data_IF_055483707365
#
_entry.id   IF_055483707365
#
_cell.length_a   1.000
_cell.length_b   1.000
_cell.length_c   1.000
_cell.angle_alpha   90.00
_cell.angle_beta   90.00
_cell.angle_gamma   90.00
#
_symmetry.space_group_name_H-M   'P 1'
#
loop_
_entity.id
_entity.type
_entity.pdbx_description
1 polymer ?
#
# COMPACT_ATOMS: atom_id res chain seq x y z
N UNK A 1 15.85 -9.74 4.80
CA UNK A 1 15.34 -9.07 5.93
C UNK A 1 16.11 -7.75 6.13
N UNK A 2 16.15 -6.38 7.10
CA UNK A 2 16.92 -5.64 7.01
C UNK A 2 17.99 -6.00 7.87
N UNK A 3 18.71 -7.11 8.60
CA UNK A 3 19.27 -7.63 9.24
C UNK A 3 20.72 -8.23 7.82
N UNK A 4 19.81 -8.73 7.09
CA UNK A 4 20.69 -9.71 5.93
C UNK A 4 21.53 -8.26 5.21
N UNK A 5 20.37 -7.28 4.82
CA UNK A 5 21.13 -6.24 3.82
C UNK A 5 22.33 -5.58 4.54
N UNK A 6 21.62 -5.12 5.96
CA UNK A 6 23.08 -4.39 7.15
C UNK A 6 24.00 -5.11 6.34
N UNK A 7 23.86 -6.71 7.37
CA UNK A 7 25.46 -7.44 7.23
C UNK A 7 26.04 -7.78 5.86
N UNK A 8 25.09 -7.30 4.89
CA UNK A 8 25.83 -7.20 3.25
C UNK A 8 26.54 -6.33 3.29
N UNK A 9 25.92 -4.96 3.83
CA UNK A 9 26.24 -3.58 3.41
C UNK A 9 27.45 -3.62 4.53
N UNK A 10 27.85 -3.64 5.03
CA UNK A 10 28.94 -3.97 6.64
C UNK A 10 30.04 -4.93 6.03
N UNK A 11 30.01 -6.05 5.39
CA UNK A 11 30.38 -6.68 4.69
C UNK A 11 31.18 -6.26 3.34
N UNK A 12 30.24 -5.49 2.48
CA UNK A 12 30.78 -4.46 1.57
C UNK A 12 31.53 -3.11 2.31
N UNK A 13 31.47 -2.67 3.15
CA UNK A 13 32.45 -1.70 3.33
C UNK A 13 33.66 -2.69 4.32
N UNK A 14 33.82 -3.47 4.98
CA UNK A 14 34.91 -3.86 5.49
C UNK A 14 35.54 -4.37 4.22
N UNK A 15 35.38 -4.83 2.94
CA UNK A 15 36.26 -5.23 1.82
C UNK A 15 36.60 -3.93 1.03
N UNK A 16 35.91 -2.89 1.48
CA UNK A 16 36.74 -1.60 0.97
C UNK A 16 37.62 -0.99 1.51
N UNK A 17 37.24 -1.26 2.70
CA UNK A 17 38.08 -0.28 3.99
C UNK A 17 39.15 -1.20 4.59
N UNK A 18 39.84 -2.47 3.71
CA UNK A 18 40.69 -3.51 4.41
C UNK A 18 40.14 -3.51 5.73
N UNK A 19 39.28 -3.74 6.04
CA UNK A 19 38.76 -4.33 7.38
C UNK A 19 38.92 -3.57 8.48
N UNK A 20 39.23 -2.08 8.00
CA UNK A 20 39.03 -1.06 9.10
C UNK A 20 37.55 -0.76 9.61
N UNK A 21 37.52 -0.83 11.05
CA UNK A 21 35.89 -1.02 11.27
C UNK A 21 35.84 0.61 12.26
N UNK A 22 36.71 1.32 12.06
CA UNK A 22 36.46 2.70 12.28
C UNK A 22 36.23 3.48 11.01
N UNK A 23 36.77 3.34 9.68
CA UNK A 23 36.17 3.40 8.76
C UNK A 23 35.10 2.67 8.09
N UNK A 24 34.51 1.73 8.49
CA UNK A 24 33.56 1.53 8.40
C UNK A 24 32.21 2.08 9.19
N UNK A 25 32.05 2.65 10.20
CA UNK A 25 31.58 2.98 11.21
C UNK A 25 31.01 4.98 10.63
N UNK A 26 32.15 5.29 9.98
CA UNK A 26 32.72 6.70 9.69
C UNK A 26 31.48 6.62 8.01
N UNK A 27 31.68 5.84 7.57
CA UNK A 27 31.61 5.55 6.13
C UNK A 27 29.61 4.97 6.15
N UNK A 28 29.06 4.56 7.70
CA UNK A 28 27.95 3.94 7.50
C UNK A 28 27.43 5.50 8.36
N UNK A 29 27.80 5.94 9.14
CA UNK A 29 26.89 7.38 9.85
C UNK A 29 27.33 8.16 8.94
N UNK A 30 28.43 8.66 7.76
CA UNK A 30 28.26 9.84 7.32
C UNK A 30 27.21 9.61 6.17
N UNK A 31 26.40 8.22 5.64
CA UNK A 31 25.62 8.20 5.14
C UNK A 31 24.19 8.62 5.53
N UNK A 32 23.49 9.49 4.66
CA UNK A 32 22.17 10.04 4.87
C UNK A 32 20.97 9.33 5.37
N UNK A 33 20.63 9.01 6.26
CA UNK A 33 19.42 8.23 6.61
C UNK A 33 18.49 8.41 5.62
N UNK A 34 18.03 7.19 5.14
CA UNK A 34 16.75 7.31 4.74
C UNK A 34 16.42 7.03 3.43
N UNK A 35 17.39 7.18 2.43
CA UNK A 35 16.45 6.39 0.93
C UNK A 35 17.66 5.79 0.12
N UNK A 36 17.16 4.83 0.28
CA UNK A 36 18.25 3.79 -0.30
C UNK A 36 17.23 2.69 -0.97
N UNK A 37 17.11 1.88 -1.81
CA UNK A 37 16.53 0.86 -2.74
C UNK A 37 16.72 -0.32 -1.56
N UNK A 38 16.07 -1.03 -1.03
CA UNK A 38 16.28 -2.46 -0.52
C UNK A 38 16.12 -3.25 -0.72
N UNK A 39 16.74 -4.43 -1.21
CA UNK A 39 16.43 -5.63 -1.95
C UNK A 39 15.94 -6.58 -0.70
N UNK A 40 14.24 -6.96 -0.67
CA UNK A 40 13.72 -7.49 0.47
C UNK A 40 13.34 -9.01 0.48
N UNK A 41 13.49 -9.34 -0.96
CA UNK A 41 12.77 -10.78 -1.10
C UNK A 41 13.43 -10.67 -2.83
N UNK A 42 13.45 -12.02 -3.41
CA UNK A 42 14.10 -12.39 -4.88
C UNK A 42 13.09 -11.57 -5.70
N UNK A 43 13.91 -10.61 -6.65
CA UNK A 43 13.13 -9.71 -7.85
C UNK A 43 12.17 -8.77 -6.91
N UNK A 44 12.50 -8.39 -5.98
CA UNK A 44 11.32 -7.52 -5.08
C UNK A 44 12.34 -6.29 -4.50
N UNK A 45 12.23 -5.16 -4.67
CA UNK A 45 12.84 -4.21 -4.07
C UNK A 45 12.12 -3.17 -4.26
N UNK A 46 12.56 -1.91 -3.04
CA UNK A 46 11.48 -1.13 -2.79
C UNK A 46 12.92 0.13 -2.30
N UNK A 47 12.09 1.18 -3.08
CA UNK A 47 12.44 2.99 -2.92
C UNK A 47 11.65 3.36 -2.11
N UNK A 48 11.71 3.76 -0.88
CA UNK A 48 10.54 4.80 0.03
C UNK A 48 10.63 6.41 -0.58
N UNK A 49 9.88 6.99 -1.62
CA UNK A 49 9.62 8.06 -1.89
C UNK A 49 8.59 8.89 -1.40
N UNK A 50 8.91 10.01 -0.56
CA UNK A 50 8.73 11.09 0.01
C UNK A 50 7.19 11.64 -0.53
N UNK A 51 5.93 11.41 0.18
CA UNK A 51 4.84 11.88 -0.51
C UNK A 51 3.85 12.74 0.72
N UNK A 52 2.89 13.07 0.28
CA UNK A 52 1.95 13.98 0.93
C UNK A 52 0.88 12.90 1.68
N UNK A 53 1.30 11.76 1.71
CA UNK A 53 0.25 11.03 2.37
C UNK A 53 -0.21 10.80 3.77
N UNK A 54 -1.29 10.28 4.41
CA UNK A 54 -1.66 10.66 5.54
C UNK A 54 -0.49 10.13 7.18
N UNK A 55 -0.66 10.86 7.85
CA UNK A 55 0.37 10.27 9.06
C UNK A 55 -0.34 9.05 9.87
N UNK A 56 0.41 8.21 9.90
CA UNK A 56 2.04 8.23 10.50
C UNK A 56 3.05 7.69 9.27
N UNK A 57 2.48 7.66 8.81
CA UNK A 57 3.45 7.67 6.93
C UNK A 57 3.79 8.70 6.44
N UNK A 58 4.94 9.07 6.18
CA UNK A 58 5.21 10.11 5.04
C UNK A 58 5.72 9.81 3.78
N UNK A 59 5.84 8.48 3.15
CA UNK A 59 6.66 8.17 2.28
C UNK A 59 5.63 6.97 1.52
N UNK A 60 5.43 6.77 0.88
CA UNK A 60 4.83 5.95 -0.07
C UNK A 60 6.16 5.25 -0.72
N UNK A 61 5.96 3.35 -0.53
CA UNK A 61 6.99 2.57 -1.21
C UNK A 61 6.71 2.22 -2.66
N UNK A 62 8.17 2.67 -3.75
CA UNK A 62 7.86 2.32 -5.01
C UNK A 62 8.40 0.84 -4.95
N UNK A 63 8.25 -0.23 -5.92
CA UNK A 63 8.56 -1.07 -5.61
C UNK A 63 9.34 -1.13 -7.19
N UNK A 64 10.61 -2.14 -7.31
CA UNK A 64 10.58 -2.60 -8.71
C UNK A 64 10.78 -4.36 -8.30
N UNK A 65 10.01 -4.74 -9.33
CA UNK A 65 9.35 -6.19 -8.88
C UNK A 65 9.32 -6.93 -10.09
N UNK A 66 9.97 -8.00 -10.14
CA UNK A 66 10.18 -9.04 -11.32
C UNK A 66 11.65 -9.90 -11.51
N UNK A 67 12.32 -10.34 -13.01
CA UNK A 67 13.68 -10.81 -12.82
C UNK A 67 14.57 -9.63 -12.36
N UNK A 68 15.60 -9.97 -11.52
CA UNK A 68 16.67 -9.12 -11.23
C UNK A 68 18.12 -8.63 -12.41
N UNK A 69 17.84 -9.63 -13.27
CA UNK A 69 18.54 -10.03 -14.75
C UNK A 69 17.47 -9.96 -15.93
N UNK A 70 16.91 -9.56 -15.62
CA UNK A 70 15.25 -9.58 -16.91
C UNK A 70 14.32 -8.57 -16.48
N UNK A 71 13.32 -8.63 -17.36
CA UNK A 71 12.47 -7.58 -17.48
C UNK A 71 11.92 -7.55 -16.07
N UNK A 72 11.23 -6.42 -15.35
CA UNK A 72 10.70 -5.93 -14.24
C UNK A 72 10.03 -4.53 -14.63
N UNK A 73 8.84 -3.87 -13.55
CA UNK A 73 7.77 -3.31 -13.87
C UNK A 73 7.98 -2.29 -12.63
N UNK A 74 7.92 -0.99 -12.42
CA UNK A 74 7.94 -0.45 -11.32
C UNK A 74 5.84 0.60 -10.81
N UNK A 75 6.51 -0.22 -9.97
CA UNK A 75 5.18 -0.37 -8.97
C UNK A 75 4.89 0.98 -7.72
N UNK A 76 4.05 1.97 -8.27
CA UNK A 76 3.42 2.94 -7.50
C UNK A 76 4.89 4.11 -7.56
N UNK A 77 5.28 4.72 -8.77
CA UNK A 77 6.88 5.66 -8.81
C UNK A 77 6.60 6.65 -7.97
N UNK A 78 4.72 7.20 -7.74
CA UNK A 78 4.70 8.19 -6.84
C UNK A 78 5.85 9.67 -6.45
N UNK A 79 6.93 9.53 -7.31
CA UNK A 79 7.47 10.95 -7.29
C UNK A 79 6.76 12.34 -7.94
N UNK A 80 6.83 13.09 -7.07
CA UNK A 80 5.91 14.56 -7.76
C UNK A 80 7.22 15.65 -8.30
N UNK A 81 8.42 15.38 -7.66
CA UNK A 81 9.66 15.90 -8.29
C UNK A 81 10.93 15.61 -8.83
N UNK A 82 11.90 16.35 -9.36
CA UNK A 82 13.25 15.93 -9.83
C UNK A 82 14.19 15.13 -8.90
N UNK A 83 13.83 14.97 -7.24
CA UNK A 83 14.32 14.54 -6.86
C UNK A 83 14.17 13.22 -6.34
N UNK A 84 13.18 12.86 -6.07
CA UNK A 84 12.21 11.54 -6.04
C UNK A 84 12.14 10.95 -7.69
N UNK A 85 12.46 11.42 -8.56
CA UNK A 85 12.55 10.90 -9.67
C UNK A 85 14.02 10.29 -10.07
N UNK A 86 15.05 11.21 -9.49
CA UNK A 86 16.14 10.88 -9.56
C UNK A 86 16.32 8.93 -8.57
N UNK A 87 15.59 9.34 -7.57
CA UNK A 87 16.21 8.05 -6.68
C UNK A 87 15.21 6.91 -7.27
N UNK A 88 14.26 6.72 -8.10
CA UNK A 88 13.60 5.74 -8.88
C UNK A 88 14.99 5.58 -10.12
N UNK A 89 14.67 6.86 -10.60
CA UNK A 89 15.96 5.92 -11.80
C UNK A 89 17.14 5.50 -11.49
N UNK A 90 17.88 6.07 -10.66
CA UNK A 90 19.37 5.45 -10.02
C UNK A 90 18.87 4.22 -9.40
N UNK A 91 17.83 3.84 -9.07
CA UNK A 91 17.49 2.20 -8.56
C UNK A 91 17.41 1.41 -10.00
N UNK A 92 16.26 1.95 -10.87
CA UNK A 92 16.31 1.46 -12.18
C UNK A 92 17.73 0.88 -12.87
N UNK A 93 18.43 2.28 -13.20
CA UNK A 93 19.89 2.46 -13.90
C UNK A 93 20.96 0.84 -13.05
N UNK A 94 20.23 0.86 -11.74
CA UNK A 94 21.25 -0.47 -10.73
C UNK A 94 20.64 -1.70 -11.27
N UNK A 95 19.57 -2.04 -11.94
CA UNK A 95 19.28 -3.03 -12.22
C UNK A 95 19.59 -3.53 -13.57
N UNK A 96 19.94 -4.93 -14.05
CA UNK A 96 20.67 -5.17 -15.21
C UNK A 96 19.51 -5.46 -16.19
N UNK A 97 17.94 -5.67 -15.54
CA UNK A 97 17.08 -6.36 -16.58
C UNK A 97 16.18 -4.61 -16.86
N UNK A 98 15.37 -4.91 -17.67
CA UNK A 98 14.99 -3.61 -18.26
C UNK A 98 13.07 -3.39 -17.96
N UNK A 99 13.28 -1.80 -17.58
CA UNK A 99 11.24 -1.70 -16.73
C UNK A 99 10.71 -1.82 -18.39
N UNK A 100 9.62 -2.25 -17.92
CA UNK A 100 9.16 -2.78 -18.91
C UNK A 100 7.28 -2.10 -19.47
N UNK A 101 7.21 -2.01 -17.83
CA UNK A 101 6.03 -0.79 -17.71
C UNK A 101 6.17 0.55 -16.17
N UNK A 102 5.04 0.86 -15.70
CA UNK A 102 5.20 1.62 -14.96
C UNK A 102 3.48 1.03 -14.38
N UNK A 103 3.02 0.09 -13.45
CA UNK A 103 2.21 -0.29 -13.01
C UNK A 103 1.52 0.86 -11.75
N UNK A 104 0.49 0.69 -11.74
CA UNK A 104 -0.15 1.38 -10.28
C UNK A 104 -1.45 0.66 -9.50
N UNK A 105 -1.33 0.64 -8.95
CA UNK A 105 -1.77 0.10 -8.05
C UNK A 105 -3.97 0.37 -7.62
N UNK A 106 -3.69 1.71 -7.86
CA UNK A 106 -4.27 2.41 -7.87
C UNK A 106 -4.27 4.20 -7.86
N UNK A 107 -5.38 4.88 -7.96
CA UNK A 107 -5.29 6.09 -8.53
C UNK A 107 -5.19 7.51 -7.68
N UNK A 108 -4.85 7.49 -6.51
CA UNK A 108 -4.55 8.28 -5.34
C UNK A 108 -3.05 8.75 -5.68
N UNK A 109 -2.91 10.41 -5.49
CA UNK A 109 -2.36 11.10 -5.70
C UNK A 109 -1.06 10.81 -5.04
N UNK A 110 -0.77 9.74 -4.36
CA UNK A 110 0.61 9.53 -3.29
C UNK A 110 0.87 8.27 -3.77
N UNK A 111 0.36 7.79 -4.76
CA UNK A 111 1.02 6.58 -5.68
C UNK A 111 1.31 6.75 -6.82
N UNK A 112 0.08 8.04 -7.59
CA UNK A 112 0.98 8.33 -8.79
C UNK A 112 2.17 9.20 -9.46
N UNK A 113 2.86 8.96 -10.03
CA UNK A 113 4.09 10.27 -10.13
C UNK A 113 3.61 11.47 -11.35
N UNK A 114 4.44 12.57 -11.35
CA UNK A 114 4.08 13.41 -11.76
C UNK A 114 4.04 13.22 -13.80
N UNK A 115 2.94 13.28 -14.55
CA UNK A 115 3.37 12.89 -15.91
C UNK A 115 4.24 13.15 -16.31
N UNK A 116 4.52 14.30 -16.53
CA UNK A 116 5.80 14.76 -16.92
C UNK A 116 7.24 14.62 -16.97
N UNK A 117 6.98 14.31 -15.63
CA UNK A 117 8.57 13.42 -15.24
C UNK A 117 8.66 12.12 -15.47
N UNK A 118 7.80 11.48 -15.33
CA UNK A 118 7.29 10.14 -15.45
C UNK A 118 7.46 10.06 -16.99
N UNK A 119 7.20 10.47 -18.20
CA UNK A 119 7.29 10.82 -19.07
C UNK A 119 8.67 10.42 -19.84
N UNK A 120 9.30 11.85 -18.89
CA UNK A 120 11.11 12.01 -18.88
C UNK A 120 11.54 10.87 -18.82
N UNK A 121 11.40 10.33 -17.63
CA UNK A 121 12.45 9.34 -16.95
C UNK A 121 12.46 8.05 -17.56
N UNK A 122 11.22 7.64 -18.22
CA UNK A 122 11.06 6.49 -18.31
C UNK A 122 10.39 6.20 -20.35
N UNK A 123 9.23 7.00 -20.13
CA UNK A 123 8.35 7.32 -21.43
C UNK A 123 8.25 5.11 -21.85
N UNK A 124 7.95 4.58 -20.91
CA UNK A 124 6.97 3.66 -20.40
C UNK A 124 5.76 3.04 -20.53
N UNK A 125 4.84 2.09 -21.18
CA UNK A 125 3.71 1.69 -20.92
C UNK A 125 3.01 1.89 -19.41
N UNK A 126 1.96 2.25 -19.28
CA UNK A 126 1.32 2.37 -17.68
C UNK A 126 0.45 1.19 -18.16
N UNK A 127 0.34 0.42 -16.65
CA UNK A 127 -0.47 -0.69 -16.67
C UNK A 127 -1.35 -0.44 -15.74
N UNK A 128 -2.47 -0.53 -15.42
CA UNK A 128 -3.90 -0.58 -14.08
C UNK A 128 -4.97 -1.00 -14.44
N UNK A 129 -5.84 -0.79 -13.02
CA UNK A 129 -7.47 -1.29 -14.13
C UNK A 129 -7.90 -0.38 -14.47
N UNK A 130 -7.21 1.35 -14.32
CA UNK A 130 -7.87 2.14 -15.40
C UNK A 130 -7.90 2.07 -17.18
N UNK A 131 -9.33 2.63 -17.13
CA UNK A 131 -10.04 2.23 -18.65
C UNK A 131 -8.79 3.16 -19.33
N UNK A 132 -7.99 4.23 -18.88
CA UNK A 132 -6.83 5.52 -19.42
C UNK A 132 -5.88 4.93 -19.65
N UNK A 133 -5.17 3.51 -18.92
CA UNK A 133 -4.43 2.53 -18.89
C UNK A 133 -3.56 2.94 -20.29
N UNK A 134 -2.31 2.44 -20.90
CA UNK A 134 -2.10 1.60 -21.98
C UNK A 134 -2.35 0.12 -21.84
N UNK A 135 -2.27 -0.66 -20.95
CA UNK A 135 -2.95 -1.93 -20.63
C UNK A 135 -3.83 -1.52 -19.66
N UNK A 136 -5.07 -2.06 -19.48
CA UNK A 136 -5.90 -2.28 -18.57
C UNK A 136 -5.83 -3.57 -18.30
N UNK A 137 -5.42 -4.45 -17.05
CA UNK A 137 -5.10 -5.51 -16.26
C UNK A 137 -6.75 -5.63 -15.70
N UNK A 138 -6.39 -7.02 -15.46
CA UNK A 138 -7.77 -7.84 -14.85
C UNK A 138 -7.60 -8.95 -13.82
N UNK A 139 -8.43 -8.91 -13.00
CA UNK A 139 -8.05 -10.38 -11.99
C UNK A 139 -7.73 -11.49 -12.23
N UNK A 140 -6.96 -12.12 -12.25
CA UNK A 140 -6.22 -13.23 -12.31
C UNK A 140 -5.14 -13.62 -13.48
N UNK A 141 -5.33 -12.27 -13.91
CA UNK A 141 -4.28 -12.07 -15.03
C UNK A 141 -2.72 -12.22 -14.48
N UNK A 142 -1.68 -13.14 -15.68
CA UNK A 142 -0.60 -13.32 -15.23
C UNK A 142 0.35 -12.72 -15.75
N UNK A 143 0.78 -11.96 -15.41
CA UNK A 143 1.73 -10.75 -15.81
C UNK A 143 3.68 -11.86 -15.75
N UNK A 144 3.93 -12.21 -16.87
CA UNK A 144 5.85 -13.03 -16.69
C UNK A 144 6.77 -11.54 -17.21
N UNK A 145 7.33 -11.25 -15.84
CA UNK A 145 8.49 -10.66 -15.93
C UNK A 145 9.37 -11.17 -15.69
N UNK A 146 9.96 -11.56 -16.77
CA UNK A 146 11.71 -11.98 -16.71
C UNK A 146 11.29 -14.43 -16.26
N UNK A 147 11.80 -14.61 -15.11
CA UNK A 147 11.76 -15.41 -14.73
C UNK A 147 10.60 -15.63 -14.13
N UNK A 148 9.83 -14.54 -13.43
CA UNK A 148 8.92 -14.33 -12.44
C UNK A 148 7.37 -14.63 -13.39
N UNK A 149 6.87 -14.88 -12.22
CA UNK A 149 4.84 -14.77 -12.84
C UNK A 149 4.48 -14.06 -11.66
N UNK A 150 3.66 -13.43 -12.39
CA UNK A 150 3.06 -12.71 -10.84
C UNK A 150 1.59 -12.36 -11.25
N UNK A 151 0.99 -12.78 -10.25
CA UNK A 151 -0.88 -12.84 -10.54
C UNK A 151 -1.42 -11.48 -10.66
N UNK A 152 -2.23 -10.96 -10.94
CA UNK A 152 -2.39 -9.50 -10.90
C UNK A 152 -4.50 -10.11 -9.77
N UNK A 153 -4.26 -9.66 -8.96
CA UNK A 153 -5.47 -9.51 -7.67
C UNK A 153 -6.49 -7.76 -8.23
N UNK A 154 -7.48 -8.35 -8.27
CA UNK A 154 -8.61 -6.98 -8.34
C UNK A 154 -8.70 -7.30 -6.95
N UNK A 155 -9.09 -6.12 -6.53
CA UNK A 155 -8.89 -6.02 -4.46
C UNK A 155 -10.06 -4.81 -4.38
N UNK A 156 -11.21 -4.39 -4.85
CA UNK A 156 -11.58 -3.11 -4.83
C UNK A 156 -11.94 -3.39 -3.13
N UNK A 157 -12.41 -1.77 -2.64
CA UNK A 157 -12.78 -1.70 -1.41
C UNK A 157 -12.22 -0.22 -0.62
N UNK A 158 -10.99 -0.18 -1.06
CA UNK A 158 -9.76 1.03 -0.44
C UNK A 158 -10.38 1.59 -1.55
N UNK A 159 -10.36 1.75 -2.92
CA UNK A 159 -10.37 1.86 -3.96
C UNK A 159 -10.89 1.45 -5.13
N UNK A 160 -11.99 1.68 -5.88
CA UNK A 160 -12.73 0.42 -6.77
C UNK A 160 -11.68 0.11 -7.77
N UNK A 161 -10.55 0.86 -8.18
CA UNK A 161 -9.77 0.03 -9.51
C UNK A 161 -8.38 -0.23 -8.89
N UNK A 162 -8.95 -0.69 -6.84
CA UNK A 162 -7.34 -1.40 -6.66
C UNK A 162 -6.91 -2.79 -7.19
N UNK A 163 -5.35 -2.85 -7.44
CA UNK A 163 -4.63 -3.77 -7.83
C UNK A 163 -3.62 -4.41 -6.54
N UNK A 164 -3.58 -5.60 -6.64
CA UNK A 164 -2.76 -6.14 -5.84
C UNK A 164 -1.60 -7.33 -6.59
N UNK A 165 -0.62 -7.37 -6.62
CA UNK A 165 0.23 -8.33 -7.29
C UNK A 165 0.91 -9.60 -6.41
N UNK A 166 0.64 -11.41 -6.74
CA UNK A 166 1.13 -12.09 -5.83
C UNK A 166 2.16 -13.20 -6.49
N UNK A 167 2.75 -13.27 -5.86
CA UNK A 167 4.01 -14.24 -6.66
C UNK A 167 4.71 -15.25 -5.43
N UNK A 168 5.51 -16.15 -5.41
CA UNK A 168 6.09 -16.89 -4.52
C UNK A 168 7.12 -15.81 -3.35
N UNK A 169 7.27 -14.54 -4.01
CA UNK A 169 8.30 -13.66 -3.29
C UNK A 169 7.22 -12.45 -2.23
N UNK A 170 5.54 -13.17 -2.06
CA UNK A 170 4.98 -12.30 -1.59
C UNK A 170 4.28 -11.57 -2.29
N UNK A 171 2.72 -10.81 -1.89
CA UNK A 171 2.00 -9.94 -1.92
C UNK A 171 2.92 -8.65 -2.13
N UNK A 172 2.39 -8.03 -2.77
CA UNK A 172 2.14 -6.32 -3.11
C UNK A 172 0.89 -5.95 -3.02
N UNK A 173 1.13 -5.35 -1.96
CA UNK A 173 -0.39 -4.86 -1.07
C UNK A 173 -1.32 -3.26 -1.18
N UNK A 174 -0.54 -2.53 -2.12
CA UNK A 174 -0.64 -1.36 -2.26
C UNK A 174 -1.23 -0.98 -0.74
N UNK A 175 -2.59 -0.20 -0.96
CA UNK A 175 -3.19 0.29 0.35
C UNK A 175 -4.46 -0.93 0.89
N UNK A 176 -4.16 -2.16 0.56
CA UNK A 176 -4.85 -2.96 1.65
C UNK A 176 -4.51 -3.02 2.44
N UNK A 177 -2.94 -2.98 3.22
CA UNK A 177 -2.95 -3.01 4.64
C UNK A 177 -1.29 -2.30 4.58
N UNK A 178 -1.24 -1.38 5.61
CA UNK A 178 -0.38 -0.73 5.80
C UNK A 178 0.66 -1.67 6.65
N UNK A 179 1.71 -0.87 6.63
CA UNK A 179 2.93 -1.77 8.13
C UNK A 179 2.76 -1.24 9.33
N UNK A 180 2.36 0.43 9.26
CA UNK A 180 1.92 0.92 10.54
C UNK A 180 0.95 1.94 10.28
N UNK A 181 0.19 2.06 11.43
CA UNK A 181 -1.04 2.45 11.07
C UNK A 181 -2.43 1.30 10.11
N UNK A 182 -3.32 2.03 9.79
CA UNK A 182 -4.59 1.55 9.23
C UNK A 182 -4.96 2.53 8.01
N UNK A 183 -5.24 1.78 6.76
CA UNK A 183 -5.72 2.13 5.93
C UNK A 183 -7.28 3.00 5.64
N UNK A 184 -6.97 4.35 4.70
CA UNK A 184 -8.55 4.83 4.97
C UNK A 184 -9.35 4.62 4.28
N UNK A 185 -10.75 4.02 3.88
CA UNK A 185 -11.43 3.82 3.41
C UNK A 185 -12.31 5.38 2.76
N UNK A 186 -12.12 5.72 2.00
CA UNK A 186 -13.07 6.93 1.92
C UNK A 186 -14.07 6.94 1.64
N UNK A 187 -15.42 7.67 1.93
CA UNK A 187 -16.50 7.55 1.76
C UNK A 187 -17.48 7.95 0.98
N UNK A 188 -17.80 7.64 -0.23
CA UNK A 188 -18.24 7.30 -1.31
C UNK A 188 -17.40 6.84 -2.61
N UNK A 189 -16.11 7.02 -2.41
CA UNK A 189 -15.29 6.24 -3.07
C UNK A 189 -14.84 4.30 -3.22
N UNK A 190 -14.84 4.34 -1.66
CA UNK A 190 -14.59 2.58 -1.02
C UNK A 190 -16.02 2.35 -0.63
N UNK A 191 -15.69 0.83 0.10
CA UNK A 191 -16.77 0.22 0.12
C UNK A 191 -16.28 -0.69 1.59
N UNK A 192 -17.10 -0.72 2.25
CA UNK A 192 -16.08 -1.17 3.46
C UNK A 192 -16.26 -2.64 3.95
N UNK A 193 -17.54 -2.84 3.24
CA UNK A 193 -17.82 -4.24 2.73
C UNK A 193 -17.28 -5.69 1.90
N UNK A 194 -16.85 -4.78 1.28
CA UNK A 194 -16.18 -4.83 0.04
C UNK A 194 -14.56 -5.23 0.38
N UNK A 195 -14.31 -4.04 1.14
CA UNK A 195 -12.81 -3.67 1.75
C UNK A 195 -12.70 -5.39 2.99
N UNK A 196 -13.63 -5.53 3.77
CA UNK A 196 -13.36 -6.55 4.83
C UNK A 196 -12.90 -7.87 3.47
N UNK A 197 -14.18 -8.14 2.77
CA UNK A 197 -13.92 -9.27 2.06
C UNK A 197 -12.55 -9.44 1.57
N UNK A 198 -11.92 -8.67 0.13
CA UNK A 198 -11.10 -8.73 0.01
C UNK A 198 -9.70 -8.73 0.84
N UNK A 199 -9.75 -8.23 2.05
CA UNK A 199 -8.59 -8.71 3.26
C UNK A 199 -8.77 -10.02 3.48
N UNK A 200 -9.86 -10.54 3.93
CA UNK A 200 -10.35 -11.98 4.11
C UNK A 200 -9.56 -13.16 2.74
N UNK A 201 -10.03 -12.68 1.74
CA UNK A 201 -9.35 -12.96 0.37
C UNK A 201 -7.74 -13.30 0.47
N UNK A 202 -6.96 -11.97 0.57
CA UNK A 202 -6.02 -12.14 0.60
C UNK A 202 -4.94 -12.81 1.81
N UNK A 203 -6.15 -12.82 3.14
CA UNK A 203 -5.46 -13.66 4.14
C UNK A 203 -5.46 -15.25 3.59
N UNK A 204 -6.46 -15.60 3.04
CA UNK A 204 -7.03 -16.89 2.65
C UNK A 204 -5.62 -17.76 1.47
N UNK A 205 -5.14 -16.40 0.71
CA UNK A 205 -4.03 -16.54 -0.03
C UNK A 205 -2.63 -16.94 0.48
N UNK A 206 -2.54 -16.79 1.44
CA UNK A 206 -1.26 -17.19 2.91
C UNK A 206 -0.07 -16.71 2.59
N UNK A 207 -0.24 -15.09 1.78
CA UNK A 207 1.40 -14.72 1.60
C UNK A 207 2.47 -14.84 2.68
N UNK A 208 3.88 -15.22 2.22
CA UNK A 208 4.91 -15.42 3.08
C UNK A 208 5.71 -14.08 3.28
N UNK A 209 5.34 -13.05 2.86
CA UNK A 209 5.51 -11.74 3.02
C UNK A 209 4.56 -10.52 2.42
N UNK A 210 4.20 -9.45 3.11
CA UNK A 210 3.76 -8.24 2.31
C UNK A 210 4.38 -7.12 2.35
N UNK A 211 4.32 -6.49 1.06
CA UNK A 211 5.07 -5.06 0.75
C UNK A 211 3.72 -4.32 0.42
N UNK A 212 3.32 -3.75 1.31
CA UNK A 212 2.70 -2.33 2.01
C UNK A 212 2.98 -0.95 0.81
N UNK A 213 2.34 0.16 0.44
CA UNK A 213 2.22 1.08 -0.33
C UNK A 213 3.24 1.66 0.89
N UNK A 214 3.21 1.93 2.02
CA UNK A 214 3.03 2.26 3.77
C UNK A 214 3.28 1.66 4.63
N UNK A 215 4.67 2.23 5.39
CA UNK A 215 5.68 1.42 6.69
C UNK A 215 6.63 0.62 5.52
N UNK A 216 6.81 -0.73 6.69
CA UNK A 216 7.78 -1.51 6.61
C UNK A 216 6.80 -2.47 5.83
N UNK A 217 7.70 -3.39 5.37
CA UNK A 217 7.11 -4.91 5.20
C UNK A 217 6.60 -5.86 6.03
N UNK A 218 5.45 -6.47 6.10
CA UNK A 218 5.01 -7.02 6.73
C UNK A 218 5.67 -8.71 6.76
N UNK A 219 6.21 -8.94 7.65
CA UNK A 219 6.65 -10.56 8.30
C UNK A 219 5.73 -11.26 8.50
N UNK A 220 4.85 -11.11 9.17
CA UNK A 220 3.60 -11.65 9.75
C UNK A 220 2.33 -11.38 9.30
N UNK A 221 2.33 -11.82 7.50
CA UNK A 221 1.11 -11.45 6.69
C UNK A 221 -0.07 -11.82 7.58
N UNK A 222 -0.75 -13.31 8.21
CA UNK A 222 -1.63 -13.88 8.63
C UNK A 222 -2.16 -13.20 9.87
N UNK A 223 -0.91 -12.79 10.41
CA UNK A 223 -1.66 -11.80 11.97
C UNK A 223 -1.60 -10.59 11.76
N UNK A 224 -1.46 -9.84 10.78
CA UNK A 224 -1.54 -8.43 10.30
C UNK A 224 -3.05 -8.42 9.66
N UNK A 225 -3.10 -9.45 8.89
CA UNK A 225 -4.68 -9.59 7.88
C UNK A 225 -5.84 -9.67 8.76
N UNK A 226 -5.51 -10.89 9.92
CA UNK A 226 -6.57 -11.13 10.60
C UNK A 226 -6.99 -9.67 11.47
N UNK A 227 -5.86 -9.02 11.76
CA UNK A 227 -6.28 -7.73 12.69
C UNK A 227 -6.92 -6.66 11.98
N UNK A 228 -6.49 -6.65 10.87
CA UNK A 228 -7.18 -5.93 9.81
C UNK A 228 -8.69 -6.13 10.08
N UNK A 229 -8.86 -7.13 9.86
CA UNK A 229 -10.55 -8.05 9.70
C UNK A 229 -11.24 -7.70 10.47
N UNK A 230 -10.66 -8.25 12.09
CA UNK A 230 -11.13 -7.77 13.25
C UNK A 230 -11.33 -6.56 13.57
N UNK A 231 -10.37 -5.98 13.28
CA UNK A 231 -10.87 -4.07 13.58
C UNK A 231 -11.87 -3.45 12.95
N UNK A 232 -11.77 -4.17 11.45
CA UNK A 232 -12.71 -3.39 10.92
C UNK A 232 -14.20 -4.06 10.83
N UNK A 233 -14.33 -5.08 11.06
CA UNK A 233 -15.48 -5.66 11.50
C UNK A 233 -15.92 -5.16 12.97
N UNK A 234 -15.40 -5.25 13.72
CA UNK A 234 -16.10 -4.60 15.24
C UNK A 234 -16.16 -3.25 14.62
N UNK A 235 -15.52 -2.39 14.42
CA UNK A 235 -16.25 -1.48 14.26
C UNK A 235 -17.33 -0.95 13.20
N UNK A 236 -17.52 -2.06 12.14
CA UNK A 236 -19.11 -2.06 11.22
C UNK A 236 -19.69 -2.22 12.10
N UNK A 237 -19.71 -3.24 13.27
CA UNK A 237 -20.97 -3.87 13.96
C UNK A 237 -21.18 -2.67 15.07
N UNK A 238 -19.91 -1.86 15.30
CA UNK A 238 -20.23 -0.26 16.62
C UNK A 238 -21.14 0.54 16.07
N UNK A 239 -21.05 0.54 14.33
CA UNK A 239 -21.56 1.71 14.05
C UNK A 239 -23.08 1.35 13.51
N UNK A 240 -23.26 0.02 13.26
CA UNK A 240 -24.63 -0.52 13.04
C UNK A 240 -25.09 -0.48 14.64
N UNK A 241 -24.65 -0.98 15.50
CA UNK A 241 -24.97 -1.10 17.02
C UNK A 241 -25.44 0.25 17.09
N UNK A 242 -24.78 0.92 17.58
CA UNK A 242 -25.44 2.91 17.24
C UNK A 242 -26.33 3.42 17.21
N UNK A 243 -26.73 2.48 15.68
CA UNK A 243 -27.98 3.28 14.66
C UNK A 243 -29.12 2.98 15.52
N UNK A 244 -28.81 1.34 15.35
CA UNK A 244 -29.72 0.93 16.43
C UNK A 244 -30.57 1.07 18.09
N UNK A 245 -29.51 1.75 18.63
CA UNK A 245 -29.38 2.14 19.58
C UNK A 245 -30.17 3.82 19.64
N UNK A 246 -30.47 4.51 18.34
CA UNK A 246 -31.43 5.03 18.48
C UNK A 246 -30.66 6.92 18.12
N UNK A 247 -28.75 6.28 17.82
CA UNK A 247 -28.43 7.14 17.56
C UNK A 247 -28.26 8.01 16.03
N UNK A 248 -28.87 9.13 15.80
CA UNK A 248 -29.37 9.51 14.54
C UNK A 248 -28.19 10.63 13.55
N UNK A 249 -27.90 11.56 14.45
CA UNK A 249 -26.72 12.18 13.50
C UNK A 249 -25.14 11.13 13.21
N UNK A 250 -24.83 11.58 12.67
CA UNK A 250 -23.40 10.76 12.27
C UNK A 250 -22.20 11.23 13.78
N UNK A 251 -22.27 12.39 13.83
CA UNK A 251 -21.15 12.74 14.80
C UNK A 251 -21.47 12.05 16.55
N UNK A 252 -23.31 11.81 16.45
CA UNK A 252 -23.70 11.12 17.63
C UNK A 252 -23.04 9.61 17.19
N UNK A 253 -23.40 8.89 16.23
CA UNK A 253 -22.95 7.41 15.55
C UNK A 253 -21.63 7.60 16.12
N UNK A 254 -20.59 8.28 15.48
CA UNK A 254 -19.37 8.41 15.45
C UNK A 254 -18.87 7.96 17.08
N UNK A 255 -19.11 8.87 17.99
CA UNK A 255 -18.81 9.10 19.42
C UNK A 255 -18.92 7.81 20.14
N UNK A 256 -20.37 7.52 19.87
CA UNK A 256 -20.50 6.54 20.28
C UNK A 256 -19.70 4.39 19.86
N UNK A 257 -19.46 5.09 18.48
CA UNK A 257 -18.70 3.82 17.44
C UNK A 257 -17.31 3.39 18.35
N UNK A 258 -16.67 4.63 18.40
CA UNK A 258 -15.24 4.96 18.62
C UNK A 258 -15.04 5.35 20.02
N UNK A 259 -16.28 5.32 21.06
CA UNK A 259 -15.73 4.99 22.55
C UNK A 259 -14.50 4.75 23.21
N UNK A 260 -14.40 3.37 22.30
CA UNK A 260 -13.33 2.53 22.53
C UNK A 260 -11.62 3.53 22.47
N UNK A 261 -11.87 4.12 21.37
CA UNK A 261 -10.55 4.52 20.84
C UNK A 261 -10.67 6.34 20.99
N UNK A 262 -10.43 6.50 22.23
CA UNK A 262 -10.75 8.30 22.76
C UNK A 262 -9.81 9.07 21.74
N UNK A 263 -8.40 8.57 21.95
CA UNK A 263 -7.38 9.22 20.94
C UNK A 263 -7.46 9.20 19.52
N UNK A 264 -8.66 8.77 18.99
CA UNK A 264 -9.04 8.95 17.29
C UNK A 264 -9.05 10.42 16.80
N UNK A 265 -8.96 10.61 15.58
CA UNK A 265 -8.49 12.07 15.38
C UNK A 265 -10.41 12.24 14.61
N UNK A 266 -10.92 12.98 15.52
CA UNK A 266 -12.32 13.06 15.65
C UNK A 266 -12.93 13.26 14.18
N UNK A 267 -12.38 14.42 13.09
CA UNK A 267 -12.77 13.96 11.74
C UNK A 267 -12.31 12.91 10.99
N UNK A 268 -11.06 12.33 11.24
CA UNK A 268 -11.81 10.91 10.56
C UNK A 268 -12.23 9.50 11.47
N UNK A 269 -12.66 9.60 12.32
CA UNK A 269 -14.21 9.10 13.38
C UNK A 269 -15.42 9.08 12.13
N UNK A 270 -15.83 10.30 12.27
CA UNK A 270 -16.27 10.79 11.17
C UNK A 270 -16.64 10.18 10.64
N UNK A 271 -15.65 10.03 9.12
CA UNK A 271 -15.31 10.16 8.21
C UNK A 271 -15.87 8.68 7.27
N UNK A 272 -14.97 7.80 8.35
CA UNK A 272 -14.98 6.38 8.77
C UNK A 272 -15.92 5.71 9.26
N UNK A 273 -16.84 6.39 10.42
CA UNK A 273 -18.28 6.29 10.37
C UNK A 273 -19.31 6.22 9.30
N UNK A 274 -19.42 7.19 8.47
CA UNK A 274 -19.65 7.54 7.13
C UNK A 274 -19.59 6.59 5.86
N UNK A 275 -18.39 5.71 5.95
CA UNK A 275 -18.01 4.86 5.19
C UNK A 275 -18.91 3.72 5.24
N UNK A 276 -18.34 2.92 6.83
CA UNK A 276 -19.10 2.16 7.22
C UNK A 276 -21.05 1.91 7.31
N UNK A 277 -21.24 3.20 7.28
CA UNK A 277 -23.00 3.59 7.04
C UNK A 277 -23.10 3.72 5.47
N UNK A 278 -22.61 3.96 4.67
CA UNK A 278 -22.41 4.05 3.23
C UNK A 278 -22.61 2.58 2.78
N UNK A 279 -21.80 1.75 3.72
CA UNK A 279 -21.95 0.24 3.21
C UNK A 279 -22.95 -0.50 3.78
N UNK A 280 -23.91 0.19 4.85
CA UNK A 280 -24.83 -0.55 5.55
C UNK A 280 -26.14 -0.76 4.53
N UNK A 281 -25.90 1.05 4.13
CA UNK A 281 -26.98 1.80 3.37
C UNK A 281 -27.22 1.00 1.90
N UNK A 282 -26.11 0.37 1.67
CA UNK A 282 -26.20 -0.34 0.62
C UNK A 282 -26.18 -1.83 0.69
N UNK A 283 -26.24 -2.41 1.84
CA UNK A 283 -26.48 -3.90 2.23
C UNK A 283 -27.94 -3.90 2.49
N UNK A 284 -28.59 -2.51 2.56
CA UNK A 284 -30.30 -2.61 3.12
C UNK A 284 -30.25 -2.73 4.86
N UNK A 285 -28.99 -2.50 5.75
CA UNK A 285 -29.47 -2.21 7.49
C UNK A 285 -29.54 -0.89 8.00
N UNK A 286 -29.59 0.02 7.01
CA UNK A 286 -29.56 1.46 7.80
C UNK A 286 -30.35 2.52 6.36
N UNK A 287 -30.70 3.02 6.16
CA UNK A 287 -31.42 3.98 5.56
C UNK A 287 -31.34 5.75 6.21
N UNK A 288 -30.96 6.38 5.35
CA UNK A 288 -31.35 7.60 4.83
C UNK A 288 -32.50 8.40 5.51
N UNK A 289 -32.21 9.41 6.16
CA UNK A 289 -33.39 10.39 5.93
C UNK A 289 -33.16 11.61 6.57
N UNK A 290 -33.94 12.91 6.53
CA UNK A 290 -33.73 14.25 6.96
C UNK A 290 -32.32 14.22 7.80
N UNK A 291 -31.49 14.45 7.50
CA UNK A 291 -30.17 14.59 8.96
C UNK A 291 -29.97 13.76 9.11
N UNK A 292 -30.22 12.26 9.10
CA UNK A 292 -29.15 11.57 9.68
C UNK A 292 -29.80 10.06 9.34
N UNK A 293 -29.42 8.96 9.96
CA UNK A 293 -29.54 7.56 9.93
C UNK A 293 -30.67 6.92 10.92
N UNK A 294 -30.94 5.69 10.16
CA UNK A 294 -32.07 5.00 10.99
C UNK A 294 -32.40 3.76 10.79
N UNK A 295 -32.04 2.64 11.36
CA UNK A 295 -32.11 1.07 11.01
C UNK A 295 -33.67 0.67 9.58
N UNK A 296 -33.08 0.06 8.69
CA UNK A 296 -33.73 0.12 7.60
C UNK A 296 -35.06 -0.49 7.84
#
# INVERSE_FOLDING_TARGET
PPVVTLLMEVDRCLNLTNQDMTKVAEDLESRKPGRRSILFAHGVQVIPIKTATLPPANYTNCYLIGDPNGDFIIVDPAFRDREGMKEVNDAVEKRIGNPIAVFYTHSHPDHMADPNLLKEAFGIPIWSASSDADRVLKDGEVLQLGSQSWQVLHTPGHHPEHLCLICESGLVAGDMVAGIGTILVRPGEGDMSTYIAQLERLRDLDPHLIFPSHGPVIALPEKKLTHYIEHRSSRHEKVLAAVEAGNFNIEDIASVAYEDTPNAHPRLAVDQTLSHLLSHEKNGYVRRIDGGWVRA
#
